data_IF_751452856438
#
_entry.id   IF_751452856438
#
_cell.length_a   1.000
_cell.length_b   1.000
_cell.length_c   1.000
_cell.angle_alpha   90.00
_cell.angle_beta   90.00
_cell.angle_gamma   90.00
#
_symmetry.space_group_name_H-M   'P 1'
#
loop_
_entity.id
_entity.type
_entity.pdbx_description
1 polymer ?
#
# COMPACT_ATOMS: atom_id res chain seq x y z
N UNK A 1 45.99 32.12 36.60
CA UNK A 1 44.64 33.08 36.50
C UNK A 1 43.78 31.31 35.20
N UNK A 2 43.02 31.27 35.52
CA UNK A 2 42.71 30.14 34.93
C UNK A 2 41.98 29.65 33.92
N UNK A 3 42.32 29.07 32.81
CA UNK A 3 41.44 29.13 31.76
C UNK A 3 40.08 28.40 31.54
N UNK A 4 39.18 28.50 31.38
CA UNK A 4 37.99 27.36 31.52
C UNK A 4 37.48 27.36 30.54
N UNK A 5 37.69 26.41 29.84
CA UNK A 5 37.07 25.77 28.45
C UNK A 5 35.69 24.90 28.76
N UNK A 6 34.88 25.57 28.14
CA UNK A 6 33.24 25.12 28.38
C UNK A 6 32.90 24.37 26.51
N UNK A 7 33.29 22.94 27.45
CA UNK A 7 32.90 21.92 25.60
C UNK A 7 31.56 22.15 26.02
N UNK A 8 30.76 22.68 24.94
CA UNK A 8 29.33 22.49 24.59
C UNK A 8 28.92 21.37 23.81
N UNK A 9 28.30 20.09 24.35
CA UNK A 9 28.23 18.71 24.06
C UNK A 9 27.17 18.96 23.46
N UNK A 10 27.16 19.32 21.44
CA UNK A 10 26.33 19.42 20.90
C UNK A 10 25.27 17.85 20.86
N UNK A 11 24.00 17.53 21.55
CA UNK A 11 23.42 16.21 21.58
C UNK A 11 22.77 16.32 19.78
N UNK A 12 23.67 15.72 18.80
CA UNK A 12 23.29 15.14 17.23
C UNK A 12 21.97 14.16 18.17
N UNK A 13 20.55 14.22 18.02
CA UNK A 13 19.64 13.69 17.81
C UNK A 13 19.51 13.09 16.42
N UNK A 14 20.33 11.75 16.15
CA UNK A 14 20.32 11.05 14.75
C UNK A 14 18.80 10.56 14.57
N UNK A 15 17.57 11.38 14.20
CA UNK A 15 16.59 10.40 14.31
C UNK A 15 16.77 9.56 13.11
N UNK A 16 16.95 8.19 12.85
CA UNK A 16 16.81 7.18 12.12
C UNK A 16 15.34 7.43 11.97
N UNK A 17 15.25 7.46 10.70
CA UNK A 17 13.62 7.51 10.10
C UNK A 17 12.99 6.52 10.43
N UNK A 18 12.05 5.89 11.29
CA UNK A 18 10.63 5.01 11.20
C UNK A 18 11.03 4.56 9.67
N UNK A 19 11.12 3.69 8.99
CA UNK A 19 10.50 2.83 7.46
C UNK A 19 8.90 2.45 8.13
N UNK A 20 8.16 2.92 7.80
CA UNK A 20 6.63 2.08 7.65
C UNK A 20 6.82 1.07 7.30
N UNK A 21 6.20 -0.25 8.19
CA UNK A 21 6.43 -1.74 7.85
C UNK A 21 5.88 -1.78 6.25
N UNK A 22 6.52 -2.15 5.18
CA UNK A 22 6.29 -2.55 4.34
C UNK A 22 6.17 -3.95 3.42
N UNK A 23 5.10 -4.40 3.11
CA UNK A 23 4.13 -5.63 2.85
C UNK A 23 4.43 -5.70 1.32
N UNK A 24 5.68 -6.45 1.20
CA UNK A 24 5.84 -6.45 -0.67
C UNK A 24 5.02 -8.18 -0.64
N UNK A 25 4.87 -8.18 -2.15
CA UNK A 25 3.79 -9.56 -2.66
C UNK A 25 3.12 -9.03 -3.93
N UNK A 26 2.31 -10.01 -4.11
CA UNK A 26 1.41 -9.67 -5.20
C UNK A 26 -0.02 -9.60 -4.15
N UNK A 27 -0.93 -8.49 -5.28
CA UNK A 27 -1.78 -8.27 -4.59
C UNK A 27 -3.31 -8.15 -5.48
N UNK A 28 -4.30 -8.18 -5.02
CA UNK A 28 -5.64 -7.86 -5.74
C UNK A 28 -5.75 -6.50 -5.29
N UNK A 29 -6.25 -6.10 -6.23
CA UNK A 29 -6.81 -4.65 -6.57
C UNK A 29 -7.93 -4.20 -7.28
N UNK A 30 -9.09 -3.56 -6.24
CA UNK A 30 -10.61 -3.45 -6.86
C UNK A 30 -11.82 -4.27 -5.82
N UNK A 31 -12.36 -4.56 -6.84
CA UNK A 31 -13.36 -5.28 -6.40
C UNK A 31 -12.65 -6.74 -5.64
N UNK A 32 -13.37 -6.97 -4.44
CA UNK A 32 -13.00 -7.91 -3.64
C UNK A 32 -13.84 -9.09 -3.44
N UNK A 33 -14.68 -9.20 -4.32
CA UNK A 33 -15.92 -10.39 -4.23
C UNK A 33 -16.34 -10.66 -2.74
N UNK A 34 -16.51 -9.91 -1.84
CA UNK A 34 -17.15 -10.15 -0.88
C UNK A 34 -18.62 -9.84 -0.58
N UNK A 35 -19.49 -10.60 -0.64
CA UNK A 35 -20.94 -10.41 -0.36
C UNK A 35 -21.06 -10.08 0.76
N UNK A 36 -21.32 -9.08 1.57
CA UNK A 36 -21.98 -9.43 2.84
C UNK A 36 -23.71 -9.15 2.60
N UNK A 37 -24.21 -9.36 4.14
CA UNK A 37 -25.53 -9.38 4.40
C UNK A 37 -25.92 -7.77 5.17
N UNK A 38 -25.09 -7.30 5.49
CA UNK A 38 -24.87 -5.71 6.41
C UNK A 38 -23.76 -4.97 6.02
N UNK A 39 -24.18 -3.73 5.91
CA UNK A 39 -23.18 -3.16 5.60
C UNK A 39 -22.41 -2.17 6.86
N UNK A 40 -21.02 -1.94 6.87
CA UNK A 40 -20.04 -1.73 5.60
C UNK A 40 -19.75 -2.94 5.29
N UNK A 41 -19.73 -2.92 4.10
CA UNK A 41 -19.10 -4.31 3.10
C UNK A 41 -18.13 -3.65 2.69
N UNK A 42 -16.60 -4.56 2.66
CA UNK A 42 -15.44 -4.54 2.08
C UNK A 42 -15.62 -4.26 0.62
N UNK A 43 -16.27 -4.40 -0.45
CA UNK A 43 -16.49 -4.39 -1.65
C UNK A 43 -15.57 -4.31 -2.74
N UNK A 44 -14.77 -3.29 -1.69
CA UNK A 44 -13.62 -2.76 -2.58
C UNK A 44 -12.08 -2.89 -1.81
N UNK A 45 -11.24 -3.33 -1.88
CA UNK A 45 -9.64 -3.08 -1.29
C UNK A 45 -8.28 -3.53 -2.11
N UNK A 46 -7.70 -3.83 -1.11
CA UNK A 46 -6.67 -3.96 -1.42
C UNK A 46 -6.28 -5.53 -1.03
N UNK A 47 -5.93 -7.01 -1.07
CA UNK A 47 -5.47 -8.20 -0.44
C UNK A 47 -4.97 -9.06 -1.46
N UNK A 48 -3.92 -9.13 -0.45
CA UNK A 48 -2.17 -10.03 -0.76
C UNK A 48 -3.44 -11.51 -0.96
N UNK A 49 -2.50 -11.52 -1.96
CA UNK A 49 -2.57 -12.85 -2.27
C UNK A 49 -1.17 -13.93 -2.14
N UNK A 50 -1.59 -15.04 -1.98
CA UNK A 50 -0.71 -16.05 -1.81
C UNK A 50 -0.06 -17.38 -3.14
N UNK A 51 0.99 -17.78 -3.09
CA UNK A 51 1.82 -18.12 -4.10
C UNK A 51 0.73 -18.80 -5.25
N UNK A 52 0.21 -18.97 -5.17
CA UNK A 52 -1.43 -19.93 -6.05
C UNK A 52 -2.05 -18.52 -6.55
N UNK A 53 -2.06 -17.88 -6.27
CA UNK A 53 -2.92 -16.71 -6.48
C UNK A 53 -4.21 -16.75 -5.52
N UNK A 54 -4.05 -17.15 -4.42
CA UNK A 54 -5.56 -17.50 -3.81
C UNK A 54 -5.41 -15.94 -2.22
N UNK A 55 -6.58 -15.38 -2.40
CA UNK A 55 -6.62 -14.39 -0.73
C UNK A 55 -5.60 -14.68 0.01
N UNK A 56 -4.75 -14.31 1.00
CA UNK A 56 -4.36 -14.47 1.94
C UNK A 56 -4.95 -13.87 2.71
N UNK A 57 -6.33 -13.94 3.04
CA UNK A 57 -6.92 -13.83 4.17
C UNK A 57 -7.38 -12.58 3.77
N UNK A 58 -8.19 -11.59 4.75
CA UNK A 58 -8.93 -10.38 4.69
C UNK A 58 -8.28 -9.19 4.05
N UNK A 59 -8.79 -8.28 3.21
CA UNK A 59 -8.07 -6.85 2.68
C UNK A 59 -7.66 -6.60 3.27
N UNK A 60 -6.11 -5.94 3.50
CA UNK A 60 -5.65 -5.25 4.14
C UNK A 60 -5.74 -4.00 4.10
N UNK A 61 -6.46 -3.54 3.47
CA UNK A 61 -7.27 -2.55 2.80
C UNK A 61 -8.80 -2.02 2.53
N UNK A 62 -9.73 -1.26 2.63
CA UNK A 62 -10.70 -1.15 2.24
C UNK A 62 -11.47 0.23 2.41
N UNK A 63 -11.97 0.68 1.10
CA UNK A 63 -12.90 1.61 0.54
C UNK A 63 -12.97 2.14 -0.64
N UNK A 64 -13.95 3.01 -0.46
CA UNK A 64 -14.96 3.26 -1.88
C UNK A 64 -13.90 3.95 -2.78
N UNK A 65 -13.03 4.72 -2.35
CA UNK A 65 -11.79 5.49 -3.22
C UNK A 65 -11.03 4.71 -3.28
N UNK A 66 -10.14 5.29 -4.74
CA UNK A 66 -9.06 4.48 -5.42
C UNK A 66 -7.29 5.11 -4.15
N UNK A 67 -6.70 4.04 -3.38
CA UNK A 67 -5.96 4.30 -2.39
C UNK A 67 -4.94 5.23 -2.72
N UNK A 68 -3.68 5.68 -2.15
CA UNK A 68 -3.04 6.47 -2.90
C UNK A 68 -1.73 5.30 -4.01
N UNK A 69 -2.00 5.41 -5.11
CA UNK A 69 -1.15 4.21 -6.21
C UNK A 69 0.04 5.05 -6.42
N UNK A 70 1.26 4.60 -6.14
CA UNK A 70 2.79 5.04 -6.95
C UNK A 70 3.37 3.74 -7.69
N UNK A 71 3.25 4.82 -8.68
CA UNK A 71 3.81 3.61 -10.40
C UNK A 71 3.75 4.99 -11.30
N UNK A 72 3.95 3.97 -12.51
CA UNK A 72 4.52 4.99 -13.36
C UNK A 72 3.30 5.31 -13.56
N UNK A 73 3.00 6.47 -14.72
CA UNK A 73 1.83 7.31 -15.00
C UNK A 73 0.77 6.37 -15.88
N UNK A 74 1.22 5.77 -16.67
CA UNK A 74 0.06 4.13 -18.09
C UNK A 74 0.03 3.42 -16.92
N UNK A 75 0.27 2.93 -16.05
CA UNK A 75 0.35 1.57 -14.94
C UNK A 75 -1.06 2.30 -13.81
N UNK A 76 -0.78 3.75 -12.93
CA UNK A 76 -2.00 4.39 -12.58
C UNK A 76 -3.07 4.70 -13.37
N UNK A 77 -2.92 5.20 -14.32
CA UNK A 77 -4.03 5.08 -15.23
C UNK A 77 -5.13 4.14 -15.49
N UNK A 78 -4.50 3.03 -15.66
CA UNK A 78 -4.58 1.58 -15.72
C UNK A 78 -5.52 1.27 -14.88
N UNK A 79 -4.63 1.40 -13.46
CA UNK A 79 -5.34 1.13 -12.17
C UNK A 79 -6.66 1.87 -12.01
N UNK A 80 -6.52 3.32 -12.22
CA UNK A 80 -7.38 4.57 -11.87
C UNK A 80 -8.85 3.76 -13.00
N UNK A 81 -8.49 3.34 -14.17
CA UNK A 81 -9.78 3.08 -15.25
C UNK A 81 -10.43 1.54 -14.70
N UNK A 82 -9.45 0.82 -14.20
CA UNK A 82 -10.37 -0.56 -13.44
C UNK A 82 -10.98 -0.40 -12.51
N UNK A 83 -10.39 0.87 -11.11
CA UNK A 83 -11.16 1.10 -10.32
C UNK A 83 -12.58 1.90 -10.77
N UNK A 84 -12.19 2.38 -11.38
CA UNK A 84 -13.43 2.69 -12.15
C UNK A 84 -14.78 2.42 -12.52
N UNK A 85 -14.05 1.75 -13.28
CA UNK A 85 -15.09 0.40 -13.91
C UNK A 85 -15.68 -0.49 -13.21
N UNK A 86 -15.39 -0.57 -11.32
CA UNK A 86 -15.61 -0.98 -10.37
C UNK A 86 -14.86 -3.27 -10.88
N UNK A 87 -13.91 -2.80 -11.99
CA UNK A 87 -13.16 -4.26 -11.86
C UNK A 87 -12.14 -4.23 -10.66
N UNK A 88 -11.26 -5.49 -11.61
CA UNK A 88 -10.20 -5.92 -10.44
C UNK A 88 -8.96 -6.62 -11.53
N UNK A 89 -7.77 -5.35 -10.78
CA UNK A 89 -6.14 -5.81 -11.41
C UNK A 89 -5.14 -7.21 -10.16
N UNK A 90 -5.10 -7.62 -10.78
CA UNK A 90 -3.92 -8.20 -9.94
C UNK A 90 -2.37 -7.65 -10.26
N UNK A 91 -1.49 -7.07 -9.28
CA UNK A 91 -0.66 -6.18 -9.21
C UNK A 91 0.65 -6.96 -8.51
N UNK A 92 2.22 -6.80 -8.85
CA UNK A 92 3.10 -6.65 -7.86
C UNK A 92 3.53 -5.37 -7.52
N UNK A 93 4.22 -5.57 -5.89
CA UNK A 93 3.91 -4.23 -5.35
C UNK A 93 4.37 -4.31 -3.87
N UNK A 94 5.00 -2.92 -3.04
CA UNK A 94 4.69 -2.92 -2.02
C UNK A 94 3.55 -2.35 -1.15
N UNK A 95 2.48 -2.56 0.05
CA UNK A 95 1.85 -1.80 0.48
C UNK A 95 2.60 -0.82 2.13
N UNK A 96 2.59 -0.01 2.38
CA UNK A 96 1.92 0.42 3.61
C UNK A 96 0.82 1.55 3.86
N UNK A 97 1.35 2.44 5.24
CA UNK A 97 0.02 2.73 5.76
C UNK A 97 -0.22 4.20 4.07
N UNK A 98 0.57 4.58 3.42
CA UNK A 98 0.56 5.92 2.75
C UNK A 98 -0.21 5.19 1.16
N UNK A 99 0.00 3.94 1.14
CA UNK A 99 -0.50 3.49 -0.40
C UNK A 99 -0.19 2.50 -0.75
N UNK A 100 -0.22 2.36 -2.12
CA UNK A 100 0.46 0.99 -2.91
C UNK A 100 1.49 1.28 -4.09
N UNK A 101 2.54 1.06 -3.61
CA UNK A 101 3.46 1.72 -5.02
C UNK A 101 3.55 -0.15 -5.44
N UNK A 102 3.56 0.22 -6.63
CA UNK A 102 3.19 -0.64 -8.10
C UNK A 102 4.11 -0.41 -8.78
N UNK A 103 4.58 -1.99 -9.01
CA UNK A 103 5.77 -2.36 -10.10
C UNK A 103 5.22 -2.71 -11.29
N UNK A 104 4.39 -3.47 -10.78
CA UNK A 104 3.53 -3.71 -12.53
C UNK A 104 2.61 -4.57 -12.52
N UNK A 105 1.41 -4.65 -13.30
CA UNK A 105 0.33 -5.34 -13.56
C UNK A 105 0.69 -6.70 -14.26
N UNK A 106 0.12 -7.49 -13.42
CA UNK A 106 0.11 -8.99 -13.75
C UNK A 106 -0.93 -9.26 -14.99
N UNK A 107 -2.52 -8.73 -14.45
CA UNK A 107 -3.45 -9.08 -15.22
C UNK A 107 -5.10 -8.80 -14.35
N UNK A 108 -5.71 -9.11 -14.97
CA UNK A 108 -6.60 -9.31 -14.13
C UNK A 108 -7.16 -10.11 -13.47
N UNK A 109 -8.38 -9.84 -12.45
CA UNK A 109 -8.84 -11.34 -11.74
C UNK A 109 -10.12 -11.40 -12.25
#
# INVERSE_FOLDING_TARGET
>A
MKQKVIAGLALLLIATPVRADRIAGTFRLGSTGINCVKAPCPWRGIVKLDANGKPDGRPLWAGNELPTVEAEENVRNRIAASWKASGCLVVEGELDDDGLAVSRIIGGC
#
